data_IF_732588622249
#
_entry.id   IF_732588622249
#
_cell.length_a   1.000
_cell.length_b   1.000
_cell.length_c   1.000
_cell.angle_alpha   90.00
_cell.angle_beta   90.00
_cell.angle_gamma   90.00
#
_symmetry.space_group_name_H-M   'P 1'
#
loop_
_entity.id
_entity.type
_entity.pdbx_description
1 polymer ?
#
# COMPACT_ATOMS: atom_id res chain seq x y z
N UNK A 1 18.97 5.84 14.71
CA UNK A 1 19.38 7.16 14.04
C UNK A 1 18.85 6.89 12.57
N UNK A 2 17.46 7.11 12.10
CA UNK A 2 17.12 6.98 11.08
C UNK A 2 17.98 8.42 9.66
N UNK A 3 18.65 7.21 9.25
CA UNK A 3 18.58 8.01 7.49
C UNK A 3 17.65 8.37 7.19
N UNK A 4 17.59 9.47 6.53
CA UNK A 4 16.80 10.51 5.64
C UNK A 4 15.85 9.19 4.63
N UNK A 5 14.61 9.33 4.42
CA UNK A 5 14.14 8.54 3.47
C UNK A 5 14.62 8.73 1.98
N UNK A 6 15.51 8.62 1.10
CA UNK A 6 16.47 9.06 0.30
C UNK A 6 14.78 8.10 -1.22
N UNK A 7 13.87 9.29 -1.87
CA UNK A 7 13.27 8.64 -2.39
C UNK A 7 13.18 8.86 -4.34
N UNK A 8 14.76 8.85 -4.56
CA UNK A 8 15.25 9.27 -5.50
C UNK A 8 15.20 7.95 -6.58
N UNK A 9 15.33 6.65 -6.22
CA UNK A 9 14.79 5.66 -6.81
C UNK A 9 13.66 4.80 -6.67
N UNK A 10 12.45 4.98 -7.05
CA UNK A 10 11.22 4.10 -6.52
C UNK A 10 10.61 3.25 -7.62
N UNK A 11 10.42 2.13 -6.83
CA UNK A 11 9.94 1.19 -7.98
C UNK A 11 8.58 1.05 -7.75
N UNK A 12 7.57 1.65 -8.72
CA UNK A 12 6.04 1.93 -8.79
C UNK A 12 6.14 0.44 -8.67
N UNK A 13 4.21 0.31 -8.31
CA UNK A 13 3.47 -0.36 -7.53
C UNK A 13 3.21 -1.30 -9.10
N UNK A 14 3.31 -2.68 -9.33
CA UNK A 14 2.52 -3.11 -10.35
C UNK A 14 2.23 -4.97 -9.79
N UNK A 15 0.99 -5.17 -10.54
CA UNK A 15 0.14 -6.06 -9.99
C UNK A 15 0.60 -7.60 -10.97
N UNK A 16 0.96 -8.49 -10.43
CA UNK A 16 1.86 -9.68 -10.47
C UNK A 16 3.10 -9.03 -10.85
N UNK A 17 3.87 -8.39 -10.72
CA UNK A 17 5.37 -7.78 -10.46
C UNK A 17 6.13 -7.33 -9.91
N UNK A 18 5.32 -6.77 -8.35
CA UNK A 18 5.84 -6.10 -7.59
C UNK A 18 6.04 -7.12 -6.30
N UNK A 19 6.18 -8.70 -6.71
CA UNK A 19 6.14 -9.35 -5.55
C UNK A 19 7.18 -9.40 -4.41
N UNK A 20 7.93 -9.91 -4.18
CA UNK A 20 9.42 -9.55 -3.25
C UNK A 20 10.12 -10.30 -3.89
N UNK A 21 10.57 -10.86 -4.70
CA UNK A 21 11.17 -11.61 -5.13
C UNK A 21 12.01 -10.47 -6.68
N UNK A 22 11.11 -9.47 -7.13
CA UNK A 22 11.52 -8.42 -7.88
C UNK A 22 11.85 -7.29 -7.32
N UNK A 23 11.19 -7.16 -5.82
CA UNK A 23 11.68 -6.08 -5.17
C UNK A 23 13.25 -6.34 -4.76
N UNK A 24 13.45 -7.74 -4.25
CA UNK A 24 14.72 -7.82 -3.60
C UNK A 24 15.63 -7.61 -5.10
N UNK A 25 15.37 -7.56 -6.24
CA UNK A 25 16.42 -8.08 -7.49
C UNK A 25 16.28 -6.14 -7.25
N UNK A 26 15.24 -5.16 -7.64
CA UNK A 26 15.19 -4.27 -7.43
C UNK A 26 15.90 -3.27 -6.57
N UNK A 27 16.32 -3.82 -5.43
CA UNK A 27 17.07 -3.35 -4.45
C UNK A 27 18.31 -3.50 -4.62
N UNK A 28 19.29 -4.33 -5.47
CA UNK A 28 20.37 -5.07 -6.10
C UNK A 28 20.87 -3.99 -7.32
N UNK A 29 19.99 -3.43 -7.69
CA UNK A 29 20.10 -2.35 -8.80
C UNK A 29 19.68 -0.74 -8.37
N UNK A 30 19.32 -0.82 -6.83
CA UNK A 30 19.68 0.97 -6.23
C UNK A 30 18.54 1.19 -6.26
N UNK A 31 17.46 0.57 -5.81
CA UNK A 31 16.11 1.15 -5.44
C UNK A 31 16.02 0.97 -4.17
N UNK A 32 15.67 2.60 -3.87
CA UNK A 32 15.47 3.15 -2.94
C UNK A 32 14.21 3.47 -1.67
N UNK A 33 12.86 3.10 -2.27
CA UNK A 33 12.11 2.83 -2.06
C UNK A 33 11.08 1.54 -3.13
N UNK A 34 10.26 0.71 -2.38
CA UNK A 34 9.56 -0.06 -3.41
C UNK A 34 8.22 -0.16 -2.77
N UNK A 35 6.84 -0.49 -3.50
CA UNK A 35 5.67 -0.73 -3.57
C UNK A 35 5.62 -2.20 -3.95
N UNK A 36 4.76 -2.50 -2.75
CA UNK A 36 4.20 -3.82 -3.14
C UNK A 36 3.16 -4.00 -4.74
N UNK A 37 2.58 -4.73 -4.55
CA UNK A 37 1.71 -5.12 -5.75
C UNK A 37 0.17 -4.56 -4.90
N UNK A 38 -0.57 -3.81 -6.11
CA UNK A 38 -1.64 -3.02 -5.77
C UNK A 38 -2.71 -4.20 -5.31
N UNK A 39 -2.98 -4.48 -3.97
CA UNK A 39 -4.10 -5.35 -3.27
C UNK A 39 -5.01 -4.90 -3.10
N UNK A 40 -6.00 -5.61 -3.68
CA UNK A 40 -7.53 -5.62 -3.51
C UNK A 40 -8.17 -5.36 -2.15
N UNK A 41 -8.37 -4.29 -1.01
CA UNK A 41 -8.57 -4.21 0.41
C UNK A 41 -9.88 -4.80 1.07
N UNK A 42 -11.06 -5.14 0.09
CA UNK A 42 -12.01 -5.96 0.62
C UNK A 42 -11.51 -7.86 0.44
N UNK A 43 -10.85 -8.02 -0.42
CA UNK A 43 -10.50 -9.62 -0.40
C UNK A 43 -9.36 -9.49 0.76
N UNK A 44 -8.47 -8.72 1.17
CA UNK A 44 -7.17 -8.61 1.60
C UNK A 44 -7.74 -8.62 3.30
N UNK A 45 -9.40 -8.10 3.50
CA UNK A 45 -9.41 -8.64 5.14
C UNK A 45 -10.10 -9.96 4.78
N UNK A 46 -10.40 -10.17 3.73
CA UNK A 46 -11.67 -11.51 4.42
C UNK A 46 -11.07 -12.97 4.03
N UNK A 47 -9.52 -12.65 3.44
CA UNK A 47 -8.91 -13.67 2.53
C UNK A 47 -7.61 -14.06 3.12
N UNK A 48 -7.47 -14.96 4.22
CA UNK A 48 -6.14 -14.95 4.72
C UNK A 48 -4.96 -15.71 3.32
N UNK A 49 -5.55 -16.57 2.39
CA UNK A 49 -4.80 -17.35 1.77
C UNK A 49 -3.91 -15.91 0.78
N UNK A 50 -5.16 -15.50 0.31
CA UNK A 50 -4.88 -14.22 -1.28
C UNK A 50 -3.89 -13.35 -0.19
N UNK A 51 -4.32 -12.95 1.38
CA UNK A 51 -2.66 -12.27 2.00
C UNK A 51 -1.18 -13.00 1.85
N UNK A 52 -1.55 -14.02 2.24
CA UNK A 52 -0.16 -15.11 2.06
C UNK A 52 0.45 -15.06 1.07
N UNK A 53 -0.39 -15.52 -0.23
CA UNK A 53 0.63 -15.32 -1.60
C UNK A 53 0.67 -13.84 -2.39
N UNK A 54 -0.10 -12.99 -1.86
CA UNK A 54 0.67 -11.53 -2.25
C UNK A 54 1.27 -10.25 -1.81
N UNK A 55 1.34 -11.09 -0.58
CA UNK A 55 1.98 -10.03 0.33
C UNK A 55 3.11 -10.76 1.35
N UNK A 56 4.73 -10.93 0.67
CA UNK A 56 5.44 -11.66 1.68
C UNK A 56 6.23 -10.00 1.66
N UNK A 57 7.30 -9.98 3.04
CA UNK A 57 8.14 -9.12 4.14
C UNK A 57 9.61 -10.11 3.82
N UNK A 58 10.03 -9.14 3.81
CA UNK A 58 12.08 -9.16 4.05
C UNK A 58 12.26 -7.86 4.81
N UNK A 59 13.35 -8.38 5.73
CA UNK A 59 13.88 -7.05 6.65
C UNK A 59 14.92 -6.10 5.69
N UNK A 60 15.30 -6.79 4.76
CA UNK A 60 16.13 -5.86 3.65
C UNK A 60 15.36 -5.22 2.65
N UNK A 61 13.60 -5.53 2.37
CA UNK A 61 13.17 -4.87 1.60
C UNK A 61 12.73 -3.59 2.03
N UNK A 62 13.33 -3.19 3.06
CA UNK A 62 12.91 -1.81 4.01
C UNK A 62 13.90 -0.61 2.99
N UNK A 63 13.13 0.58 2.97
CA UNK A 63 11.81 1.10 3.11
C UNK A 63 10.81 0.44 2.20
N UNK A 64 9.57 -0.06 2.78
CA UNK A 64 8.47 -0.82 2.08
C UNK A 64 7.13 -0.02 1.73
N UNK A 65 6.20 0.30 1.16
CA UNK A 65 4.97 0.70 1.31
C UNK A 65 4.22 -0.14 0.76
N UNK A 66 3.17 -0.78 1.34
CA UNK A 66 2.06 -1.75 0.66
C UNK A 66 1.16 -0.59 0.33
N UNK A 67 0.58 -1.05 -1.05
CA UNK A 67 -0.43 -0.23 -1.87
C UNK A 67 -1.82 -1.23 -1.52
N UNK A 68 -2.68 -0.65 -1.40
CA UNK A 68 -4.55 -1.28 -1.34
C UNK A 68 -4.98 -0.08 -2.44
N UNK A 69 -6.24 -1.02 -3.28
CA UNK A 69 -7.28 -0.32 -3.51
C UNK A 69 -8.66 -0.56 -2.62
N UNK A 70 -8.99 0.62 -2.56
CA UNK A 70 -10.22 0.43 -1.28
C UNK A 70 -10.93 1.45 -1.81
N UNK A 71 -12.75 1.23 -1.75
CA UNK A 71 -13.54 2.26 -2.05
C UNK A 71 -14.06 2.66 -0.46
N UNK A 72 -13.83 1.72 0.50
CA UNK A 72 -14.69 2.38 1.69
C UNK A 72 -13.72 2.24 3.26
N UNK A 73 -14.17 3.71 3.30
CA UNK A 73 -12.60 3.80 4.68
C UNK A 73 -12.02 2.97 5.39
N UNK A 74 -13.18 2.13 6.12
CA UNK A 74 -12.75 1.12 7.31
C UNK A 74 -12.32 0.19 6.76
N UNK A 75 -12.45 -0.16 5.08
CA UNK A 75 -11.57 -1.63 5.07
C UNK A 75 -10.04 -0.76 4.64
N UNK A 76 -9.87 0.27 4.45
CA UNK A 76 -8.33 0.61 4.26
C UNK A 76 -7.94 1.12 5.17
N UNK A 77 -8.48 1.29 6.35
CA UNK A 77 -7.75 1.56 7.93
C UNK A 77 -7.84 0.13 8.48
N UNK A 78 -8.88 -1.15 8.56
CA UNK A 78 -8.52 -2.26 8.94
C UNK A 78 -7.25 -2.92 7.83
N UNK A 79 -6.87 -2.64 6.47
CA UNK A 79 -5.91 -3.09 6.10
C UNK A 79 -5.07 -2.66 6.64
N UNK A 80 -4.50 -1.03 6.72
CA UNK A 80 -3.57 -0.63 7.11
C UNK A 80 -2.80 -0.85 8.84
N UNK A 81 -4.29 -1.28 9.59
CA UNK A 81 -3.70 -1.86 10.69
C UNK A 81 -3.17 -3.16 10.63
N UNK A 82 -3.61 -3.82 9.32
CA UNK A 82 -3.22 -5.35 9.52
C UNK A 82 -1.27 -5.17 9.51
N UNK A 83 -1.11 -4.23 8.55
CA UNK A 83 0.18 -4.08 7.77
C UNK A 83 1.04 -3.38 8.81
N UNK A 84 1.01 -2.77 9.50
CA UNK A 84 1.34 -1.15 9.95
C UNK A 84 2.63 -1.63 10.76
N UNK A 85 3.23 -2.85 11.23
CA UNK A 85 4.24 -3.44 11.96
C UNK A 85 5.22 -4.13 10.87
N UNK A 86 4.71 -4.03 9.57
CA UNK A 86 5.65 -4.75 8.59
C UNK A 86 6.18 -4.04 7.58
N UNK A 87 5.49 -2.49 7.63
CA UNK A 87 6.03 -1.84 5.81
C UNK A 87 6.43 -0.11 7.20
N UNK A 88 6.87 0.65 6.04
CA UNK A 88 7.10 1.71 6.38
C UNK A 88 6.23 2.85 6.10
N UNK A 89 5.08 2.36 5.38
CA UNK A 89 3.53 3.12 4.93
C UNK A 89 3.01 1.89 3.95
N UNK A 90 1.85 2.84 3.91
CA UNK A 90 0.37 2.67 3.46
C UNK A 90 0.58 3.67 2.26
N UNK A 91 -0.43 3.18 1.45
CA UNK A 91 -0.55 3.67 0.37
C UNK A 91 -2.21 3.64 -0.58
N UNK A 92 -2.88 4.59 -0.87
CA UNK A 92 -4.17 4.30 -1.35
C UNK A 92 -4.32 4.51 -2.91
N UNK A 93 -3.84 3.24 -3.78
CA UNK A 93 -4.41 3.45 -5.22
C UNK A 93 -5.56 4.33 -5.49
N UNK A 94 -5.49 5.80 -6.03
CA UNK A 94 -6.38 7.02 -6.42
C UNK A 94 -6.26 6.93 -8.40
N UNK A 95 -5.87 6.21 -8.59
CA UNK A 95 -4.98 6.12 -10.45
C UNK A 95 -5.68 5.40 -10.79
N UNK A 96 -6.60 4.11 -10.60
CA UNK A 96 -7.83 3.70 -11.35
C UNK A 96 -9.00 4.29 -11.13
N UNK A 97 -9.93 4.38 -12.28
CA UNK A 97 -10.95 5.02 -12.14
C UNK A 97 -12.26 4.42 -11.36
N UNK A 98 -12.03 4.09 -10.11
CA UNK A 98 -12.75 3.87 -9.16
C UNK A 98 -14.04 4.66 -8.85
N UNK A 99 -14.94 3.96 -8.62
CA UNK A 99 -16.09 4.56 -8.81
C UNK A 99 -17.18 6.14 -8.26
N UNK A 100 -16.01 5.48 -6.83
CA UNK A 100 -16.01 6.92 -6.14
C UNK A 100 -15.05 8.42 -6.79
N UNK A 101 -14.22 8.30 -7.18
CA UNK A 101 -13.47 9.02 -7.97
C UNK A 101 -14.54 10.07 -9.51
N UNK A 102 -15.46 8.86 -9.89
CA UNK A 102 -16.30 9.35 -10.64
C UNK A 102 -17.37 10.48 -10.37
N UNK A 103 -17.17 10.70 -8.89
CA UNK A 103 -18.71 11.53 -8.22
C UNK A 103 -18.41 12.88 -7.75
N UNK A 104 -17.08 13.66 -8.71
CA UNK A 104 -16.69 15.21 -8.63
C UNK A 104 -16.09 15.14 -7.13
N UNK A 105 -16.92 15.03 -6.04
CA UNK A 105 -16.86 15.08 -4.66
C UNK A 105 -16.34 13.65 -3.94
N UNK A 106 -16.73 12.61 -4.52
CA UNK A 106 -16.33 11.36 -3.60
C UNK A 106 -15.25 11.49 -3.35
N UNK A 107 -13.90 11.76 -3.36
CA UNK A 107 -12.68 11.58 -3.66
C UNK A 107 -12.38 12.39 -1.88
N UNK A 108 -12.54 13.62 -2.35
CA UNK A 108 -12.08 14.40 -1.00
C UNK A 108 -13.50 13.92 -0.04
N UNK A 109 -14.30 13.86 -0.32
CA UNK A 109 -15.09 13.43 0.93
C UNK A 109 -14.42 11.86 1.19
N UNK A 110 -14.04 11.25 0.68
CA UNK A 110 -13.44 9.68 1.40
C UNK A 110 -12.27 9.86 2.01
N UNK A 111 -11.10 10.95 1.76
CA UNK A 111 -9.98 11.23 1.93
C UNK A 111 -9.83 11.63 3.16
N UNK A 112 -11.15 12.46 3.55
CA UNK A 112 -11.50 13.40 5.01
C UNK A 112 -12.25 12.23 5.77
N UNK A 113 -12.66 11.49 5.35
CA UNK A 113 -12.97 9.99 6.18
C UNK A 113 -12.07 9.10 6.90
N UNK A 114 -11.36 9.11 5.98
CA UNK A 114 -10.13 7.93 6.14
C UNK A 114 -9.11 9.41 6.94
N UNK A 115 -8.95 10.40 6.82
CA UNK A 115 -7.87 11.11 7.36
C UNK A 115 -8.85 11.55 9.21
N UNK A 116 -9.92 11.89 9.14
CA UNK A 116 -11.07 12.07 10.84
C UNK A 116 -10.67 10.40 11.27
N UNK A 117 -11.20 9.34 10.39
CA UNK A 117 -10.37 7.84 11.04
C UNK A 117 -9.36 7.46 12.29
N UNK A 118 -8.19 8.10 11.23
CA UNK A 118 -6.82 7.82 11.65
C UNK A 118 -6.53 8.78 12.73
N UNK A 119 -6.91 10.01 12.36
CA UNK A 119 -6.46 11.15 13.47
C UNK A 119 -7.46 11.27 15.10
N UNK A 120 -8.49 10.76 15.10
CA UNK A 120 -9.98 10.57 16.33
C UNK A 120 -9.58 9.68 16.80
N UNK A 121 -9.12 8.12 15.98
CA UNK A 121 -9.08 7.11 16.69
C UNK A 121 -8.71 6.86 18.21
#
# INVERSE_FOLDING_TARGET
NSMPLDYKYVVAPMVEQSELAWRMMMRTHRATLCYTPMMNGNIFIRDEKYRQQELEFHKLDRPLIVQFASNEPDIFLNCAKIVESQCDGVDLNLGCPQNIARRGSGLIHYLTRILWKLFTG
#
